data_IF_614214744216
#
_entry.id   IF_614214744216
#
_cell.length_a   1.000
_cell.length_b   1.000
_cell.length_c   1.000
_cell.angle_alpha   90.00
_cell.angle_beta   90.00
_cell.angle_gamma   90.00
#
_symmetry.space_group_name_H-M   'P 1'
#
loop_
_entity.id
_entity.type
_entity.pdbx_description
1 polymer ?
#
# COMPACT_ATOMS: atom_id res chain seq x y z
N UNK A 1 -14.08 0.88 9.50
CA UNK A 1 -13.33 1.67 9.75
C UNK A 1 -12.15 0.75 10.05
N UNK A 2 -10.91 0.26 9.37
CA UNK A 2 -9.60 -0.48 10.73
C UNK A 2 -8.34 -0.04 9.75
N UNK A 3 -7.63 -0.52 11.01
CA UNK A 3 -6.16 -0.87 10.19
C UNK A 3 -5.43 -2.00 10.50
N UNK A 4 -4.63 -2.45 9.29
CA UNK A 4 -4.08 -3.87 9.38
C UNK A 4 -3.36 -3.91 10.94
N UNK A 5 -3.55 -4.53 11.26
CA UNK A 5 -2.98 -4.38 12.88
C UNK A 5 -2.67 -6.07 13.01
N UNK A 6 -1.52 -5.88 13.48
CA UNK A 6 -0.69 -7.48 13.73
C UNK A 6 -1.03 -8.00 15.51
N UNK A 7 -1.64 -9.09 16.01
CA UNK A 7 -2.10 -9.04 17.01
C UNK A 7 -1.07 -9.52 17.96
N UNK A 8 -0.11 -9.86 17.78
CA UNK A 8 1.32 -10.55 18.33
C UNK A 8 2.29 -9.65 18.85
N UNK A 9 2.53 -9.04 17.61
CA UNK A 9 3.63 -7.42 17.86
C UNK A 9 3.17 -6.22 18.04
N UNK A 10 1.45 -6.41 18.11
CA UNK A 10 0.87 -5.34 18.92
C UNK A 10 1.37 -3.81 18.06
N UNK A 11 1.09 -4.23 15.99
CA UNK A 11 1.64 -2.82 16.20
C UNK A 11 0.66 -2.70 14.22
N UNK A 12 0.71 -1.79 13.55
CA UNK A 12 0.18 -1.33 12.09
C UNK A 12 1.63 -2.08 11.41
N UNK A 13 0.67 -2.85 10.41
CA UNK A 13 1.85 -3.05 9.55
C UNK A 13 1.05 -2.94 7.54
N UNK A 14 1.99 -2.92 7.04
CA UNK A 14 1.52 -3.08 5.66
C UNK A 14 1.54 -4.80 5.12
N UNK A 15 0.57 -5.37 4.57
CA UNK A 15 0.75 -6.67 4.06
C UNK A 15 1.77 -7.03 3.12
N UNK A 16 2.43 -7.41 3.21
CA UNK A 16 3.45 -8.29 2.20
C UNK A 16 2.82 -8.20 0.24
N UNK A 17 1.33 -9.17 0.49
CA UNK A 17 0.71 -9.34 -0.50
C UNK A 17 -0.07 -7.75 -0.67
N UNK A 18 -0.03 -6.37 0.07
CA UNK A 18 -0.14 -5.20 -0.21
C UNK A 18 0.81 -4.75 -1.49
N UNK A 19 2.09 -4.83 -0.74
CA UNK A 19 2.94 -4.48 -1.31
C UNK A 19 3.11 -4.49 -2.93
N UNK A 20 3.31 -5.88 -2.96
CA UNK A 20 3.17 -7.07 -3.83
C UNK A 20 2.33 -6.45 -5.13
N UNK A 21 1.10 -7.09 -4.48
CA UNK A 21 -0.02 -5.84 -5.62
C UNK A 21 0.08 -5.10 -6.37
N UNK A 22 0.49 -3.63 -5.55
CA UNK A 22 0.71 -2.17 -5.64
C UNK A 22 1.84 -2.14 -6.79
N UNK A 23 2.63 -2.82 -6.53
CA UNK A 23 4.25 -3.39 -7.07
C UNK A 23 4.06 -3.27 -8.48
N UNK A 24 2.92 -4.64 -8.46
CA UNK A 24 2.40 -5.56 -9.71
C UNK A 24 1.52 -4.68 -10.65
N UNK A 25 0.66 -3.97 -10.11
CA UNK A 25 -0.23 -3.09 -10.75
C UNK A 25 0.22 -1.98 -11.13
N UNK A 26 1.64 -1.28 -10.54
CA UNK A 26 2.21 0.04 -11.15
C UNK A 26 3.11 -0.69 -12.09
N UNK A 27 3.43 -1.82 -12.28
CA UNK A 27 4.16 -2.42 -13.57
C UNK A 27 3.75 -2.29 -14.85
N UNK A 28 2.33 -2.78 -14.58
CA UNK A 28 1.20 -2.98 -15.73
C UNK A 28 1.27 -1.97 -16.23
N UNK A 29 0.15 -0.85 -15.43
CA UNK A 29 -0.21 0.56 -15.73
C UNK A 29 1.06 1.55 -16.31
N UNK A 30 1.93 1.09 -16.22
CA UNK A 30 3.54 1.86 -16.62
C UNK A 30 3.90 1.16 -18.02
N UNK A 31 3.54 -0.36 -18.03
CA UNK A 31 4.43 -1.24 -19.07
C UNK A 31 5.55 -0.97 -18.78
N UNK A 32 6.38 -1.21 -17.58
CA UNK A 32 7.15 -1.46 -17.17
C UNK A 32 7.63 -3.12 -17.13
N UNK A 33 8.81 -3.57 -17.51
CA UNK A 33 8.96 -5.06 -17.81
C UNK A 33 10.50 -5.33 -16.94
N UNK A 34 9.63 -5.57 -15.28
CA UNK A 34 11.12 -5.49 -14.11
C UNK A 34 11.82 -6.91 -14.89
N UNK A 35 13.25 -7.18 -13.98
CA UNK A 35 13.79 -7.52 -15.15
C UNK A 35 13.80 -8.71 -16.41
N UNK A 36 13.34 -7.49 -17.59
CA UNK A 36 12.56 -7.95 -18.76
C UNK A 36 11.55 -9.24 -18.79
N UNK A 37 11.08 -9.35 -18.22
CA UNK A 37 10.15 -10.25 -17.71
C UNK A 37 8.62 -9.79 -17.46
N UNK A 38 7.65 -10.46 -17.41
CA UNK A 38 6.32 -9.85 -17.15
C UNK A 38 5.92 -9.30 -15.81
N UNK A 39 5.35 -8.83 -15.11
CA UNK A 39 5.05 -8.28 -13.94
C UNK A 39 4.64 -9.50 -13.06
N UNK A 40 3.94 -10.32 -13.91
CA UNK A 40 3.41 -11.95 -13.42
C UNK A 40 4.20 -12.86 -13.13
N UNK A 41 5.89 -12.79 -13.83
CA UNK A 41 6.54 -13.43 -13.94
C UNK A 41 7.31 -13.15 -12.29
N UNK A 42 7.98 -12.20 -12.48
CA UNK A 42 8.27 -11.51 -10.99
C UNK A 42 8.30 -10.91 -10.08
N UNK A 43 6.37 -10.92 -10.15
CA UNK A 43 5.35 -10.87 -8.47
C UNK A 43 4.98 -12.23 -8.13
N UNK A 44 5.07 -13.03 -9.32
CA UNK A 44 4.07 -14.22 -9.21
C UNK A 44 2.69 -14.02 -9.80
N UNK A 45 2.15 -15.22 -9.53
CA UNK A 45 0.36 -15.14 -9.97
C UNK A 45 -0.18 -16.33 -9.36
N UNK A 46 -1.31 -16.60 -9.25
CA UNK A 46 -2.13 -17.60 -8.61
C UNK A 46 -1.56 -18.69 -8.49
N UNK A 47 -1.04 -19.53 -10.19
CA UNK A 47 -0.85 -20.24 -10.76
C UNK A 47 1.02 -20.55 -10.77
N UNK A 48 1.78 -19.58 -10.18
CA UNK A 48 3.36 -19.77 -10.39
C UNK A 48 3.56 -18.57 -9.05
N UNK A 49 5.18 -19.65 -8.46
CA UNK A 49 5.75 -18.32 -7.55
C UNK A 49 6.71 -17.41 -8.28
N UNK A 50 6.79 -16.23 -7.89
CA UNK A 50 7.19 -14.85 -8.46
C UNK A 50 8.65 -15.23 -7.99
N UNK A 51 9.76 -14.24 -9.00
CA UNK A 51 11.43 -14.20 -9.13
C UNK A 51 11.62 -13.79 -7.70
N UNK A 52 10.69 -12.97 -6.68
CA UNK A 52 10.87 -12.09 -5.49
C UNK A 52 9.51 -12.13 -4.66
N UNK A 53 10.41 -12.07 -3.49
CA UNK A 53 9.59 -12.77 -2.28
C UNK A 53 9.33 -11.13 -1.54
N UNK A 54 8.14 -10.80 -1.13
CA UNK A 54 8.16 -9.98 -0.10
C UNK A 54 7.54 -10.05 1.47
N UNK A 55 8.64 -9.20 2.25
CA UNK A 55 7.69 -9.81 3.94
C UNK A 55 6.88 -8.27 3.99
N UNK A 56 5.77 -8.58 5.21
CA UNK A 56 5.50 -7.32 5.80
C UNK A 56 6.54 -6.21 6.29
N UNK A 57 5.48 -5.19 6.44
CA UNK A 57 6.39 -4.14 6.22
C UNK A 57 5.72 -3.69 7.70
N UNK A 58 6.86 -3.72 9.10
CA UNK A 58 6.54 -2.68 10.20
C UNK A 58 6.82 -1.70 10.52
N UNK A 59 6.42 -0.74 11.06
CA UNK A 59 7.17 0.43 11.76
C UNK A 59 8.48 0.21 12.91
N UNK A 60 9.38 0.94 12.21
CA UNK A 60 10.75 0.52 12.60
C UNK A 60 11.25 2.37 13.35
N UNK A 61 10.46 3.25 13.34
CA UNK A 61 10.54 4.53 13.92
C UNK A 61 9.35 5.57 13.62
N UNK A 62 8.84 5.98 14.49
CA UNK A 62 7.64 7.13 14.59
C UNK A 62 8.05 8.41 15.17
N UNK A 63 7.35 9.64 14.74
CA UNK A 63 7.35 10.41 15.60
C UNK A 63 7.14 11.20 17.21
N UNK A 64 6.32 11.91 17.05
CA UNK A 64 4.99 11.70 18.71
C UNK A 64 4.47 10.74 18.69
N UNK A 65 3.60 10.62 17.51
CA UNK A 65 2.52 9.96 17.44
C UNK A 65 2.95 8.39 16.20
N UNK A 66 2.20 7.09 16.57
CA UNK A 66 2.41 6.39 15.43
C UNK A 66 1.03 6.58 14.74
N UNK A 67 0.05 6.10 15.51
CA UNK A 67 -1.08 6.70 15.13
C UNK A 67 -2.14 7.62 15.10
N UNK A 68 -2.89 8.43 14.48
CA UNK A 68 -3.63 9.74 14.72
C UNK A 68 -4.95 9.43 14.39
N UNK A 69 -5.76 10.13 15.04
CA UNK A 69 -7.58 10.25 14.82
C UNK A 69 -7.82 11.09 13.63
N UNK A 70 -8.06 10.65 12.60
CA UNK A 70 -8.80 11.71 11.36
C UNK A 70 -10.19 11.15 11.19
N UNK A 71 -10.79 12.41 10.51
CA UNK A 71 -12.17 11.93 10.16
C UNK A 71 -12.47 12.60 9.07
N UNK A 72 -13.18 11.45 7.45
CA UNK A 72 -14.01 12.05 6.54
C UNK A 72 -15.06 12.28 7.09
N UNK A 73 -16.00 13.32 5.99
CA UNK A 73 -17.60 14.07 6.59
C UNK A 73 -18.48 13.79 5.22
N UNK A 74 -18.46 12.67 4.90
CA UNK A 74 -19.57 12.28 3.87
C UNK A 74 -21.13 13.08 3.66
N UNK A 75 -21.39 14.18 3.22
CA UNK A 75 -22.37 14.99 2.95
C UNK A 75 -23.49 13.70 2.58
N UNK A 76 -23.46 13.20 1.62
CA UNK A 76 -24.38 12.47 0.68
C UNK A 76 -24.73 11.06 0.84
N UNK A 77 -25.43 10.25 0.66
CA UNK A 77 -25.41 8.80 1.27
C UNK A 77 -25.74 8.20 -0.21
N UNK A 78 -24.97 8.57 -1.46
CA UNK A 78 -25.10 8.20 -2.94
C UNK A 78 -25.42 6.81 -3.08
N UNK A 79 -25.23 6.04 -1.95
CA UNK A 79 -25.25 4.37 -1.75
C UNK A 79 -27.09 4.29 -1.80
N UNK A 80 -27.81 5.16 -1.23
CA UNK A 80 -29.24 5.44 -1.15
C UNK A 80 -30.17 6.33 -2.18
N UNK A 81 -29.04 6.61 -2.71
CA UNK A 81 -29.93 7.93 -4.33
C UNK A 81 -29.72 9.33 -3.55
N UNK A 82 -29.30 9.67 -2.27
CA UNK A 82 -29.43 10.54 -1.25
C UNK A 82 -28.68 11.45 -1.67
N UNK A 83 -28.56 12.29 -2.88
CA UNK A 83 -27.67 13.44 -3.65
C UNK A 83 -27.92 14.90 -3.77
N UNK A 84 -29.08 14.46 -3.87
CA UNK A 84 -29.56 16.41 -3.55
C UNK A 84 -29.13 17.52 -2.49
N UNK A 85 -29.12 18.46 -2.39
CA UNK A 85 -29.13 19.30 -1.27
C UNK A 85 -29.65 19.24 -0.55
N UNK A 86 -30.76 19.36 -0.21
CA UNK A 86 -31.87 19.20 0.62
C UNK A 86 -31.95 17.77 1.50
N UNK A 87 -31.25 16.75 0.95
CA UNK A 87 -30.74 15.52 1.21
C UNK A 87 -29.43 15.79 2.57
N UNK A 88 -28.83 16.32 1.94
CA UNK A 88 -27.46 16.44 2.58
C UNK A 88 -27.47 16.53 4.08
N UNK A 89 -26.57 15.46 4.49
CA UNK A 89 -26.82 15.03 6.58
C UNK A 89 -25.28 14.53 6.09
N UNK A 90 -24.33 15.79 6.63
CA UNK A 90 -22.99 15.61 6.83
C UNK A 90 -22.82 14.31 8.31
N UNK A 91 -22.31 13.31 8.05
CA UNK A 91 -22.59 12.25 8.71
C UNK A 91 -20.34 12.33 9.10
N UNK A 92 -20.22 12.50 10.03
CA UNK A 92 -18.83 12.38 10.36
C UNK A 92 -18.22 11.02 10.83
N UNK A 93 -17.00 10.64 9.96
CA UNK A 93 -16.88 9.25 10.34
C UNK A 93 -15.18 9.37 11.03
N UNK A 94 -15.06 9.25 12.09
CA UNK A 94 -13.66 9.12 13.03
C UNK A 94 -12.82 8.14 12.46
N UNK A 95 -11.55 7.73 12.43
CA UNK A 95 -10.82 6.41 12.17
C UNK A 95 -9.55 6.92 12.50
N UNK A 96 -8.92 5.72 12.67
CA UNK A 96 -7.36 5.54 12.83
C UNK A 96 -6.32 5.80 11.79
N UNK A 97 -5.67 6.61 11.47
CA UNK A 97 -4.56 6.69 10.75
C UNK A 97 -2.93 6.97 10.90
N UNK A 98 -2.21 5.79 10.63
CA UNK A 98 -1.16 6.09 10.79
C UNK A 98 -0.64 7.47 10.14
N UNK A 99 0.21 7.98 11.61
CA UNK A 99 0.76 9.52 11.47
C UNK A 99 1.99 9.48 10.58
N UNK A 100 2.19 10.85 10.15
CA UNK A 100 3.21 11.46 9.59
C UNK A 100 4.14 11.58 10.12
N UNK A 101 5.23 10.84 9.21
CA UNK A 101 6.49 10.76 9.73
C UNK A 101 6.94 9.23 10.38
N UNK A 102 5.98 8.01 9.89
CA UNK A 102 6.38 6.89 10.67
C UNK A 102 7.04 6.27 9.42
N UNK A 103 8.69 5.25 9.74
CA UNK A 103 8.72 5.03 8.70
C UNK A 103 8.97 3.49 8.89
N UNK A 104 8.02 2.46 7.35
CA UNK A 104 8.28 1.28 7.79
C UNK A 104 9.32 0.60 7.07
N UNK A 105 9.58 -0.67 7.51
CA UNK A 105 11.07 -1.53 7.06
C UNK A 105 10.13 -2.67 6.82
N UNK A 106 9.95 -3.27 5.21
CA UNK A 106 9.99 -4.95 4.96
C UNK A 106 11.12 -5.74 4.46
N UNK A 107 11.48 -6.90 3.75
CA UNK A 107 12.42 -7.29 3.34
C UNK A 107 12.10 -7.38 2.13
N UNK A 108 13.27 -7.34 0.95
CA UNK A 108 13.28 -8.04 -0.51
C UNK A 108 13.96 -9.45 -0.65
N UNK A 109 13.51 -10.40 -0.31
CA UNK A 109 14.44 -11.72 -0.79
C UNK A 109 14.12 -11.91 -2.27
N UNK A 110 15.63 -11.74 -3.01
CA UNK A 110 15.43 -12.90 -4.19
C UNK A 110 15.53 -14.40 -4.42
N UNK A 111 14.68 -14.76 -5.76
CA UNK A 111 15.13 -16.48 -5.49
C UNK A 111 16.22 -16.40 -6.46
N UNK A 112 17.09 -17.92 -6.24
CA UNK A 112 18.19 -17.84 -7.45
C UNK A 112 18.32 -17.15 -8.61
N UNK A 113 17.09 -17.49 -9.40
CA UNK A 113 17.18 -16.88 -10.96
C UNK A 113 17.24 -15.29 -10.71
N UNK A 114 16.70 -14.56 -9.74
CA UNK A 114 16.95 -12.83 -9.57
C UNK A 114 18.49 -12.49 -9.31
N UNK A 115 18.93 -11.64 -10.68
CA UNK A 115 20.36 -11.16 -10.59
C UNK A 115 20.04 -9.81 -9.81
N UNK A 116 21.41 -8.93 -9.38
CA UNK A 116 20.95 -8.00 -8.80
C UNK A 116 20.82 -7.02 -9.15
N UNK A 117 20.52 -7.02 -11.00
CA UNK A 117 20.31 -5.93 -11.50
C UNK A 117 18.43 -5.92 -11.85
N UNK A 118 18.28 -7.48 -11.68
CA UNK A 118 16.89 -7.30 -11.49
C UNK A 118 15.95 -6.81 -9.69
N UNK A 119 16.94 -7.25 -8.60
CA UNK A 119 16.08 -6.44 -7.62
C UNK A 119 16.21 -5.12 -7.77
N UNK A 120 17.45 -4.39 -8.78
CA UNK A 120 17.30 -2.71 -8.68
C UNK A 120 16.07 -2.52 -9.73
N UNK A 121 15.81 -3.44 -10.61
CA UNK A 121 13.99 -2.80 -11.07
C UNK A 121 12.84 -2.78 -10.53
N UNK A 122 13.29 -4.22 -9.62
CA UNK A 122 11.67 -4.21 -8.73
C UNK A 122 12.13 -2.85 -7.59
N UNK A 123 12.91 -2.69 -7.50
CA UNK A 123 12.94 -1.68 -6.07
C UNK A 123 12.47 -0.33 -6.61
N UNK A 124 13.18 -0.16 -8.07
CA UNK A 124 12.42 1.10 -8.90
C UNK A 124 10.77 0.88 -8.72
N UNK A 125 10.39 -0.07 -9.38
CA UNK A 125 8.92 -0.43 -9.27
C UNK A 125 8.31 -0.39 -8.34
N UNK A 126 8.84 -1.01 -6.92
CA UNK A 126 8.29 -0.43 -5.61
C UNK A 126 8.17 0.74 -5.36
N UNK A 127 9.33 1.79 -5.42
CA UNK A 127 9.68 3.12 -5.21
C UNK A 127 8.19 4.29 -6.09
N UNK A 128 8.15 3.68 -7.30
CA UNK A 128 6.98 4.17 -7.95
C UNK A 128 5.53 4.05 -7.53
N UNK A 129 5.35 2.93 -6.77
CA UNK A 129 4.12 2.14 -6.43
C UNK A 129 4.20 3.07 -4.48
N UNK A 130 4.83 2.68 -4.13
CA UNK A 130 4.78 4.05 -3.04
C UNK A 130 4.40 5.16 -3.12
N UNK A 131 5.22 5.76 -3.93
CA UNK A 131 4.78 7.34 -4.28
C UNK A 131 3.06 7.40 -4.89
N UNK A 132 2.68 6.81 -5.90
CA UNK A 132 1.52 6.96 -6.10
C UNK A 132 0.33 6.43 -4.61
N UNK A 133 0.74 5.78 -3.81
CA UNK A 133 -0.17 5.25 -2.91
C UNK A 133 -0.26 3.87 -2.37
N UNK A 134 -0.37 3.30 -1.15
CA UNK A 134 -0.70 1.99 -0.70
C UNK A 134 -1.87 2.09 0.27
N UNK A 135 -2.76 1.24 0.65
CA UNK A 135 -3.41 1.07 1.41
C UNK A 135 -4.91 1.85 0.52
N UNK A 136 -5.74 2.06 1.57
CA UNK A 136 -6.76 2.52 1.38
C UNK A 136 -6.51 4.26 1.18
N UNK A 137 -7.85 4.48 0.57
CA UNK A 137 -8.33 5.99 0.05
C UNK A 137 -6.99 6.90 -0.81
N UNK A 138 -6.11 6.33 -1.47
CA UNK A 138 -4.86 6.90 -2.23
C UNK A 138 -4.77 7.80 -3.06
N UNK A 139 -6.66 7.62 -3.34
CA UNK A 139 -6.48 8.82 -4.42
C UNK A 139 -7.04 10.52 -3.64
N UNK A 140 -7.48 10.27 -2.74
CA UNK A 140 -7.49 11.44 -1.46
C UNK A 140 -6.08 12.30 -1.17
N UNK A 141 -4.93 11.39 -1.60
CA UNK A 141 -3.40 11.76 -1.28
C UNK A 141 -3.17 10.74 0.18
N UNK A 142 -3.93 9.57 0.34
CA UNK A 142 -3.65 8.51 1.99
C UNK A 142 -2.52 7.55 1.34
N UNK A 143 -1.52 7.33 2.23
CA UNK A 143 -0.64 6.29 2.24
C UNK A 143 0.34 6.13 1.09
N UNK A 144 0.72 7.36 0.74
CA UNK A 144 2.12 8.13 0.31
C UNK A 144 3.21 7.58 0.83
N UNK A 145 3.96 6.73 0.55
CA UNK A 145 5.91 6.37 1.17
C UNK A 145 6.83 7.19 0.42
N UNK A 146 7.59 7.55 0.90
CA UNK A 146 9.47 7.69 0.41
C UNK A 146 9.89 6.58 0.32
N UNK A 147 10.80 6.16 0.11
CA UNK A 147 11.53 5.15 0.10
C UNK A 147 12.93 5.39 -0.02
#
# INVERSE_FOLDING_TARGET
>A
MGISWHPVLNLPYIPASSLKGAARAYAEVNNIRPCGKAPEEVFGSPTGAGLVELTDAYPVKCGDKLIEPDIINPHYREAEGAIGEADASPTPLLFPAVARGVVFRFFIAPRAEADGKCLTDVLDVIRGALTEGIGAKTRLGYGVLKL
#
